data_IF_817142811169
#
_entry.id   IF_817142811169
#
_cell.length_a   1.000
_cell.length_b   1.000
_cell.length_c   1.000
_cell.angle_alpha   90.00
_cell.angle_beta   90.00
_cell.angle_gamma   90.00
#
_symmetry.space_group_name_H-M   'P 1'
#
loop_
_entity.id
_entity.type
_entity.pdbx_description
1 polymer ?
#
# COMPACT_ATOMS: atom_id res chain seq x y z
N UNK A 1 6.52 -15.32 1.99
CA UNK A 1 6.29 -14.27 3.07
C UNK A 1 7.43 -13.33 3.25
N UNK A 2 8.74 -14.18 4.13
CA UNK A 2 9.52 -13.36 4.42
C UNK A 2 10.53 -12.57 3.87
N UNK A 3 10.59 -12.08 2.98
CA UNK A 3 11.55 -11.75 2.08
C UNK A 3 10.77 -10.19 2.04
N UNK A 4 9.80 -9.97 2.43
CA UNK A 4 9.18 -8.37 2.94
C UNK A 4 9.34 -8.21 4.51
N UNK A 5 9.63 -7.09 4.87
CA UNK A 5 9.99 -6.80 6.11
C UNK A 5 9.53 -5.91 6.73
N UNK A 6 8.01 -7.03 7.46
CA UNK A 6 6.64 -6.34 7.95
C UNK A 6 7.35 -5.60 8.66
N UNK A 7 7.50 -4.73 9.68
CA UNK A 7 8.63 -4.65 10.44
C UNK A 7 9.29 -3.15 10.39
N UNK A 8 9.34 -2.79 8.71
CA UNK A 8 9.15 -1.42 7.95
C UNK A 8 8.18 -1.07 7.49
N UNK A 9 6.86 -1.17 7.61
CA UNK A 9 5.54 -1.23 7.06
C UNK A 9 5.14 -0.19 8.04
N UNK A 10 5.13 1.04 8.16
CA UNK A 10 4.06 2.24 9.23
C UNK A 10 2.94 2.37 8.69
N UNK A 11 2.37 1.94 7.49
CA UNK A 11 1.02 2.63 6.66
C UNK A 11 0.13 1.82 7.45
N UNK A 12 -0.96 2.89 6.94
CA UNK A 12 -2.12 2.19 7.66
C UNK A 12 -3.25 2.34 6.91
N UNK A 13 -3.92 1.29 6.40
CA UNK A 13 -5.36 1.17 5.39
C UNK A 13 -4.99 1.14 3.81
N UNK A 14 -5.34 2.52 2.97
CA UNK A 14 -5.22 2.12 1.47
C UNK A 14 -3.88 2.37 1.19
N UNK A 15 -2.90 3.20 2.05
CA UNK A 15 -1.86 3.56 2.01
C UNK A 15 -0.67 1.86 2.29
N UNK A 16 -1.17 1.27 2.99
CA UNK A 16 -0.47 -0.02 3.11
C UNK A 16 -0.91 -0.91 1.78
N UNK A 17 -1.74 -0.75 1.22
CA UNK A 17 -1.78 -2.01 -0.04
C UNK A 17 -1.44 -1.39 -0.52
N UNK A 18 -1.01 -0.02 -1.50
CA UNK A 18 0.23 0.66 -2.00
C UNK A 18 1.47 0.32 -1.99
N UNK A 19 1.82 0.39 -0.38
CA UNK A 19 3.69 -0.24 -0.17
C UNK A 19 3.59 -1.30 -0.60
N UNK A 20 2.78 -2.17 -0.14
CA UNK A 20 2.78 -3.72 -0.23
C UNK A 20 3.01 -4.42 -1.48
N UNK A 21 2.13 -3.90 -2.20
CA UNK A 21 2.35 -3.96 -3.76
C UNK A 21 3.63 -3.57 -4.24
N UNK A 22 4.10 -2.19 -3.89
CA UNK A 22 5.39 -1.89 -5.34
C UNK A 22 6.21 -2.37 -4.23
N UNK A 23 6.70 -3.06 -2.82
CA UNK A 23 7.55 -3.30 -2.29
C UNK A 23 7.94 -5.39 -3.36
N UNK A 24 6.86 -6.01 -3.16
CA UNK A 24 6.62 -7.00 -3.71
C UNK A 24 6.81 -6.62 -5.23
N UNK A 25 6.18 -6.00 -5.95
CA UNK A 25 7.00 -5.54 -7.54
C UNK A 25 8.01 -5.36 -7.67
N UNK A 26 9.01 -4.08 -6.55
CA UNK A 26 10.45 -4.23 -6.40
C UNK A 26 11.24 -5.82 -5.83
N UNK A 27 10.65 -6.62 -6.09
CA UNK A 27 11.24 -7.91 -5.61
C UNK A 27 10.87 -9.39 -6.41
N UNK A 28 10.19 -8.82 -7.64
CA UNK A 28 9.74 -9.54 -9.11
C UNK A 28 9.28 -10.50 -8.39
N UNK A 29 8.36 -10.21 -7.69
CA UNK A 29 6.97 -11.71 -7.02
C UNK A 29 6.16 -11.46 -8.13
N UNK A 30 5.22 -12.41 -8.50
CA UNK A 30 4.12 -12.30 -9.31
C UNK A 30 2.93 -12.27 -8.26
N UNK A 31 2.44 -11.13 -9.16
CA UNK A 31 1.59 -10.37 -8.38
C UNK A 31 0.06 -10.76 -9.48
N UNK A 32 -0.79 -10.98 -8.77
CA UNK A 32 -2.48 -11.51 -9.26
C UNK A 32 -3.54 -11.03 -8.21
N UNK A 33 -4.43 -10.22 -9.19
CA UNK A 33 -5.39 -9.66 -8.83
C UNK A 33 -6.35 -10.50 -8.42
N UNK A 34 -7.05 -10.96 -7.41
CA UNK A 34 -8.28 -11.56 -7.26
C UNK A 34 -9.32 -10.68 -7.15
N UNK A 35 -10.61 -10.65 -7.83
CA UNK A 35 -11.65 -10.01 -7.35
C UNK A 35 -12.39 -10.72 -6.64
N UNK A 36 -12.54 -9.42 -5.22
CA UNK A 36 -13.61 -9.89 -4.18
C UNK A 36 -14.69 -9.04 -4.14
N UNK A 37 -15.69 -9.26 -3.82
CA UNK A 37 -16.97 -8.42 -3.74
C UNK A 37 -16.89 -8.48 -2.22
N UNK A 38 -16.75 -6.93 -1.76
CA UNK A 38 -16.67 -6.58 -0.77
C UNK A 38 -18.08 -6.52 -0.26
N UNK A 39 -19.07 -7.31 0.65
CA UNK A 39 -20.81 -7.53 0.64
C UNK A 39 -20.63 -6.94 2.17
N UNK A 40 -20.15 -5.77 2.18
CA UNK A 40 -19.62 -4.99 3.70
C UNK A 40 -20.53 -3.54 3.47
N UNK A 41 -22.06 -3.98 4.45
CA UNK A 41 -22.83 -2.77 5.29
C UNK A 41 -23.26 -1.90 4.39
N UNK A 42 -24.55 -1.22 4.32
CA UNK A 42 -25.06 0.39 3.47
C UNK A 42 -25.34 1.21 4.89
N UNK A 43 -24.24 0.99 6.42
CA UNK A 43 -24.44 2.01 7.08
C UNK A 43 -22.61 2.38 7.06
N UNK A 44 -22.63 3.99 7.10
CA UNK A 44 -21.46 4.01 7.58
C UNK A 44 -20.76 5.11 6.47
N UNK A 45 -19.88 6.38 7.48
CA UNK A 45 -19.97 7.69 6.39
C UNK A 45 -18.27 7.10 6.08
N UNK A 46 -17.97 7.34 4.51
CA UNK A 46 -16.79 7.17 3.87
C UNK A 46 -15.58 7.01 4.80
N UNK A 47 -15.19 5.59 4.12
CA UNK A 47 -13.62 5.37 5.22
C UNK A 47 -12.62 6.15 4.42
N UNK A 48 -12.83 6.63 3.60
CA UNK A 48 -12.01 7.48 2.17
C UNK A 48 -12.15 9.13 2.54
N UNK A 49 -11.47 9.34 3.76
CA UNK A 49 -11.09 10.81 3.77
C UNK A 49 -9.39 11.54 3.06
N UNK A 50 -10.10 12.87 2.93
CA UNK A 50 -8.89 13.96 1.97
C UNK A 50 -7.14 13.41 2.63
N UNK A 51 -7.84 13.59 4.28
CA UNK A 51 -6.25 13.01 4.72
C UNK A 51 -5.67 12.12 3.97
N UNK A 52 -6.50 10.70 4.02
CA UNK A 52 -5.94 9.48 3.69
C UNK A 52 -5.40 9.07 1.70
N UNK A 53 -6.68 10.27 1.28
CA UNK A 53 -5.55 10.68 0.01
C UNK A 53 -4.54 11.38 -0.12
N UNK A 54 -4.72 12.21 0.88
CA UNK A 54 -2.93 12.81 0.25
C UNK A 54 -1.33 12.45 1.33
N UNK A 55 -2.00 11.43 2.27
CA UNK A 55 -1.24 10.48 2.97
C UNK A 55 -0.64 9.30 1.69
N UNK A 56 -1.80 8.69 0.76
CA UNK A 56 -1.03 8.12 0.04
C UNK A 56 -0.26 8.90 -1.40
N UNK A 57 -0.57 9.97 -1.93
CA UNK A 57 -0.03 10.49 -2.86
C UNK A 57 1.43 10.90 -2.21
N UNK A 58 1.63 11.27 -0.72
CA UNK A 58 2.56 11.69 -0.37
C UNK A 58 3.72 10.24 0.00
N UNK A 59 3.09 9.20 0.06
CA UNK A 59 3.88 8.25 0.16
C UNK A 59 4.41 7.37 -1.23
N UNK A 60 3.93 7.63 -2.02
CA UNK A 60 4.33 6.68 -3.35
C UNK A 60 5.83 8.13 -3.76
N UNK A 61 5.28 9.18 -3.40
CA UNK A 61 6.64 10.20 -3.74
C UNK A 61 7.54 9.67 -2.80
N UNK A 62 7.55 8.93 -1.62
CA UNK A 62 8.75 8.34 -0.50
C UNK A 62 8.91 7.21 -0.74
N UNK A 63 8.26 6.51 -1.75
CA UNK A 63 8.52 5.13 -1.92
C UNK A 63 9.44 5.13 -3.14
N UNK A 64 8.86 6.26 -4.48
CA UNK A 64 9.83 6.28 -5.59
C UNK A 64 11.07 6.78 -4.93
N UNK A 65 11.14 7.74 -3.91
CA UNK A 65 12.55 8.13 -3.47
C UNK A 65 13.32 7.20 -3.02
N UNK A 66 12.77 6.61 -1.86
CA UNK A 66 13.39 5.16 -1.34
C UNK A 66 13.84 4.21 -2.63
N UNK A 67 13.30 4.40 -3.99
CA UNK A 67 13.40 3.50 -4.64
C UNK A 67 14.55 3.53 -5.20
N UNK A 68 14.70 4.93 -5.49
CA UNK A 68 16.28 5.94 -6.33
C UNK A 68 17.12 5.58 -5.76
N UNK A 69 17.34 5.53 -4.04
CA UNK A 69 18.22 5.84 -3.13
C UNK A 69 18.37 4.94 -2.91
N UNK A 70 18.17 3.41 -3.91
CA UNK A 70 18.74 2.26 -3.20
C UNK A 70 18.20 1.19 -1.83
N UNK A 71 17.55 2.05 -1.33
CA UNK A 71 17.66 1.75 0.43
C UNK A 71 15.61 0.47 0.55
N UNK A 72 15.52 0.35 -0.99
CA UNK A 72 14.55 -0.97 -0.72
C UNK A 72 14.64 -1.90 -1.22
#
# INVERSE_FOLDING_TARGET
LEAIDLTRVHSNGYAFQIEMSFRAWKKRFRIAEIPIVFVDRTEGTSKMSKAIVREAIWMVWWLRLKSIAGRL
#
